data_IF_238518816752
#
_entry.id   IF_238518816752
#
_cell.length_a   1.000
_cell.length_b   1.000
_cell.length_c   1.000
_cell.angle_alpha   90.00
_cell.angle_beta   90.00
_cell.angle_gamma   90.00
#
_symmetry.space_group_name_H-M   'P 1'
#
loop_
_entity.id
_entity.type
_entity.pdbx_description
1 polymer ?
#
# COMPACT_ATOMS: atom_id res chain seq x y z
N UNK A 1 4.63 -2.21 16.19
CA UNK A 1 4.06 -3.55 15.69
C UNK A 1 2.70 -3.64 14.51
N UNK A 2 1.55 -2.87 15.52
CA UNK A 2 0.29 -2.79 14.64
C UNK A 2 0.12 -1.83 12.88
N UNK A 3 0.98 -0.87 12.82
CA UNK A 3 1.02 -0.29 11.60
C UNK A 3 1.65 -1.50 10.79
N UNK A 4 3.40 -1.78 10.95
CA UNK A 4 3.55 -2.90 10.10
C UNK A 4 3.06 -4.09 9.74
N UNK A 5 2.00 -4.34 11.03
CA UNK A 5 1.47 -5.82 10.45
C UNK A 5 0.41 -5.42 9.17
N UNK A 6 -0.74 -3.97 9.63
CA UNK A 6 -1.50 -3.69 8.52
C UNK A 6 -1.18 -3.35 7.17
N UNK A 7 0.09 -2.98 6.84
CA UNK A 7 0.63 -2.44 5.97
C UNK A 7 1.39 -3.33 5.24
N UNK A 8 1.79 -4.89 6.21
CA UNK A 8 2.36 -6.26 5.76
C UNK A 8 1.04 -6.93 4.84
N UNK A 9 0.03 -7.20 5.95
CA UNK A 9 -0.92 -7.57 5.67
C UNK A 9 -1.54 -7.15 4.04
N UNK A 10 -1.94 -5.78 4.39
CA UNK A 10 -2.41 -5.53 2.61
C UNK A 10 -1.54 -5.83 1.69
N UNK A 11 -0.37 -5.84 1.29
CA UNK A 11 0.76 -5.94 0.32
C UNK A 11 0.65 -7.37 0.26
N UNK A 12 0.79 -8.56 1.14
CA UNK A 12 0.55 -9.97 1.20
C UNK A 12 -0.89 -10.52 0.44
N UNK A 13 -1.54 -9.68 0.90
CA UNK A 13 -3.42 -9.54 -0.12
C UNK A 13 -3.27 -9.62 -1.62
N UNK A 14 -2.62 -8.47 -1.24
CA UNK A 14 -2.89 -8.01 -2.93
C UNK A 14 -1.87 -8.99 -3.56
N UNK A 15 -0.43 -9.11 -3.13
CA UNK A 15 0.07 -10.65 -4.26
C UNK A 15 -0.90 -12.04 -3.91
N UNK A 16 -1.64 -11.81 -2.86
CA UNK A 16 -2.54 -13.32 -3.30
C UNK A 16 -3.63 -13.17 -4.31
N UNK A 17 -3.91 -11.94 -4.06
CA UNK A 17 -5.42 -11.65 -5.08
C UNK A 17 -4.53 -11.78 -6.45
N UNK A 18 -3.40 -11.35 -6.77
CA UNK A 18 -2.87 -11.00 -7.93
C UNK A 18 -2.61 -12.60 -8.77
N UNK A 19 -1.77 -12.93 -7.42
CA UNK A 19 -1.41 -14.36 -7.89
C UNK A 19 -2.44 -15.34 -8.15
N UNK A 20 -3.52 -15.54 -7.78
CA UNK A 20 -5.10 -15.98 -7.53
C UNK A 20 -5.74 -15.94 -9.11
N UNK A 21 -5.69 -14.15 -9.52
CA UNK A 21 -6.30 -13.97 -10.70
C UNK A 21 -5.56 -14.74 -12.03
N UNK A 22 -3.67 -14.04 -11.72
CA UNK A 22 -2.93 -15.01 -12.68
C UNK A 22 -3.39 -16.29 -12.80
N UNK A 23 -3.20 -16.81 -11.93
CA UNK A 23 -3.53 -18.50 -11.44
C UNK A 23 -5.34 -19.09 -12.31
N UNK A 24 -6.03 -18.03 -12.01
CA UNK A 24 -7.47 -18.58 -12.13
C UNK A 24 -7.44 -18.05 -14.19
N UNK A 25 -6.51 -17.05 -14.93
CA UNK A 25 -6.77 -16.34 -16.27
C UNK A 25 -5.90 -17.79 -17.11
N UNK A 26 -4.55 -18.39 -16.59
CA UNK A 26 -3.92 -19.23 -16.99
C UNK A 26 -4.54 -20.29 -16.30
N UNK A 27 -5.50 -21.00 -16.45
CA UNK A 27 -5.94 -22.22 -15.44
C UNK A 27 -5.69 -23.50 -17.39
N UNK A 28 -6.38 -22.72 -18.29
CA UNK A 28 -6.57 -23.19 -19.14
C UNK A 28 -5.16 -23.76 -20.33
N UNK A 29 -4.19 -23.30 -19.56
CA UNK A 29 -2.33 -23.26 -19.85
C UNK A 29 -1.92 -24.45 -19.63
N UNK A 30 -1.31 -26.04 -20.20
CA UNK A 30 -0.35 -26.85 -19.52
C UNK A 30 0.56 -26.24 -18.93
N UNK A 31 1.23 -26.48 -17.99
CA UNK A 31 2.45 -26.36 -16.67
C UNK A 31 2.28 -24.96 -16.47
N UNK A 32 1.18 -23.93 -16.75
CA UNK A 32 1.11 -22.54 -15.94
C UNK A 32 1.50 -22.77 -14.76
N UNK A 33 1.56 -23.43 -13.77
CA UNK A 33 1.49 -23.27 -12.71
C UNK A 33 2.99 -23.60 -11.92
N UNK A 34 3.70 -24.23 -13.10
CA UNK A 34 4.97 -24.08 -12.52
C UNK A 34 5.92 -23.07 -12.90
N UNK A 35 5.51 -21.97 -14.42
CA UNK A 35 5.98 -20.75 -14.56
C UNK A 35 5.67 -19.68 -13.33
N UNK A 36 4.20 -19.95 -12.96
CA UNK A 36 3.92 -19.05 -11.85
C UNK A 36 4.78 -19.16 -10.51
N UNK A 37 5.16 -20.28 -9.87
CA UNK A 37 5.54 -20.28 -8.86
C UNK A 37 7.31 -20.34 -9.50
N UNK A 38 7.92 -20.62 -10.68
CA UNK A 38 9.00 -20.15 -10.79
C UNK A 38 9.24 -18.43 -10.63
N UNK A 39 8.47 -17.55 -11.43
CA UNK A 39 8.24 -16.12 -11.23
C UNK A 39 8.24 -15.76 -10.03
N UNK A 40 7.49 -16.28 -9.07
CA UNK A 40 7.31 -16.18 -7.34
C UNK A 40 8.46 -16.27 -6.93
N UNK A 41 9.34 -17.58 -7.22
CA UNK A 41 10.55 -17.51 -6.52
C UNK A 41 11.54 -16.50 -7.31
N UNK A 42 11.46 -16.49 -8.67
CA UNK A 42 12.18 -15.24 -8.99
C UNK A 42 12.25 -13.48 -8.16
N UNK A 43 10.54 -13.21 -8.16
CA UNK A 43 10.61 -12.24 -7.37
C UNK A 43 10.60 -11.92 -6.07
N UNK A 44 10.64 -13.18 -5.01
CA UNK A 44 11.34 -13.27 -3.69
C UNK A 44 12.52 -13.16 -3.68
N UNK A 45 13.25 -13.91 -5.10
CA UNK A 45 14.97 -13.67 -4.28
C UNK A 45 15.03 -12.33 -5.08
N UNK A 46 14.76 -11.48 -5.85
CA UNK A 46 14.84 -10.09 -6.35
C UNK A 46 14.50 -9.06 -5.29
N UNK A 47 13.57 -9.55 -4.65
CA UNK A 47 13.35 -8.71 -3.62
C UNK A 47 13.80 -8.68 -2.04
N UNK A 48 14.64 -10.20 -1.78
CA UNK A 48 15.37 -10.20 -0.67
C UNK A 48 16.43 -9.71 -1.24
N UNK A 49 16.94 -9.30 -2.42
CA UNK A 49 18.42 -8.62 -2.71
C UNK A 49 18.27 -7.35 -3.14
N UNK A 50 17.45 -6.73 -2.86
CA UNK A 50 16.91 -5.56 -2.43
C UNK A 50 17.02 -5.22 -1.35
N UNK A 51 16.19 -6.13 -0.25
CA UNK A 51 16.54 -5.64 1.09
C UNK A 51 17.54 -5.36 1.49
N UNK A 52 18.93 -6.58 1.31
CA UNK A 52 20.09 -6.62 1.52
C UNK A 52 21.28 -5.31 1.51
N UNK A 53 20.53 -4.88 0.06
CA UNK A 53 21.38 -3.76 -0.57
C UNK A 53 20.81 -2.54 0.15
N UNK A 54 19.78 -2.40 0.28
CA UNK A 54 18.91 -1.48 1.60
C UNK A 54 19.71 -1.23 2.85
N UNK A 55 19.35 -2.40 3.26
CA UNK A 55 20.16 -2.56 4.69
C UNK A 55 21.73 -1.65 5.10
N UNK A 56 22.65 -2.28 3.37
CA UNK A 56 23.67 -1.89 3.52
C UNK A 56 23.94 -0.25 3.44
N UNK A 57 22.61 0.13 2.53
CA UNK A 57 23.00 1.81 2.11
C UNK A 57 22.85 2.53 3.70
N UNK A 58 21.56 2.07 4.22
CA UNK A 58 21.49 2.73 5.34
C UNK A 58 22.16 2.90 6.57
N UNK A 59 23.32 1.67 6.57
CA UNK A 59 24.78 2.05 7.38
C UNK A 59 25.47 2.74 7.19
N UNK A 60 25.93 3.55 6.05
CA UNK A 60 26.37 4.21 5.67
C UNK A 60 26.19 5.53 5.72
N UNK A 61 25.01 6.17 5.99
CA UNK A 61 23.65 7.63 6.06
C UNK A 61 23.86 7.79 7.30
N UNK A 62 24.00 7.23 8.40
CA UNK A 62 24.16 7.43 9.87
C UNK A 62 24.72 8.44 10.32
N UNK A 63 24.57 9.32 9.94
CA UNK A 63 25.54 10.99 10.98
C UNK A 63 25.39 12.56 11.11
N UNK A 64 23.89 12.79 10.08
CA UNK A 64 23.78 13.99 10.61
C UNK A 64 22.41 14.29 10.47
N UNK A 65 21.63 15.29 11.39
CA UNK A 65 20.57 15.96 11.47
C UNK A 65 19.16 15.71 11.43
N UNK A 66 19.59 14.46 12.43
CA UNK A 66 17.96 13.63 13.03
C UNK A 66 16.46 14.47 13.01
N UNK A 67 16.49 15.80 13.35
CA UNK A 67 15.07 16.09 13.16
C UNK A 67 14.92 16.31 11.60
N UNK A 68 15.38 16.94 10.93
CA UNK A 68 15.05 17.25 9.48
C UNK A 68 14.95 15.79 8.35
N UNK A 69 15.49 14.88 9.17
CA UNK A 69 16.15 13.63 8.32
C UNK A 69 14.30 13.10 8.81
N UNK A 70 14.22 12.87 10.07
CA UNK A 70 13.19 12.29 10.44
C UNK A 70 11.84 12.93 10.00
N UNK A 71 11.82 14.09 9.57
CA UNK A 71 10.39 14.84 9.36
C UNK A 71 10.76 14.88 7.82
N UNK A 72 11.75 14.77 6.74
CA UNK A 72 11.94 13.96 5.53
C UNK A 72 11.20 12.77 5.53
N UNK A 73 11.79 12.23 6.27
CA UNK A 73 11.18 10.20 6.21
C UNK A 73 9.99 10.25 6.25
N UNK A 74 9.12 10.90 7.04
CA UNK A 74 7.78 10.87 7.03
C UNK A 74 7.06 11.29 6.15
N UNK A 75 7.49 12.37 5.92
CA UNK A 75 6.96 12.71 4.61
C UNK A 75 6.97 12.17 3.42
N UNK A 76 8.59 11.22 3.05
CA UNK A 76 8.15 10.69 2.07
C UNK A 76 7.54 8.81 2.40
N UNK A 77 7.51 8.54 3.63
CA UNK A 77 6.70 7.54 4.01
C UNK A 77 4.92 7.86 3.48
N UNK A 78 4.92 9.27 3.74
CA UNK A 78 3.37 9.89 3.45
C UNK A 78 2.71 9.74 2.25
N UNK A 79 3.96 10.00 1.58
CA UNK A 79 4.06 10.41 -0.32
C UNK A 79 3.57 9.04 -0.70
N UNK A 80 4.51 7.99 -0.41
CA UNK A 80 4.61 6.48 -0.82
C UNK A 80 3.70 6.25 -0.52
N UNK A 81 2.67 6.07 0.89
CA UNK A 81 1.61 5.40 1.24
C UNK A 81 0.38 6.22 0.47
N UNK A 82 0.56 7.14 0.15
CA UNK A 82 -0.72 7.94 -0.53
C UNK A 82 -0.58 7.60 -2.50
N UNK A 83 0.31 7.31 -2.69
CA UNK A 83 0.88 6.89 -4.16
C UNK A 83 -0.01 5.59 -4.06
N UNK A 84 0.68 4.64 -3.44
CA UNK A 84 0.00 2.91 -3.21
C UNK A 84 -1.42 3.05 -3.28
N UNK A 85 -2.11 3.81 -2.19
CA UNK A 85 -3.23 4.07 -1.97
C UNK A 85 -4.06 4.30 -3.11
N UNK A 86 -3.78 5.28 -4.13
CA UNK A 86 -4.52 6.36 -4.73
C UNK A 86 -4.35 5.13 -6.02
N UNK A 87 -3.30 4.25 -6.52
CA UNK A 87 -3.03 3.54 -7.38
C UNK A 87 -3.49 2.49 -7.37
N UNK A 88 -3.77 1.80 -6.49
CA UNK A 88 -4.78 0.46 -5.88
C UNK A 88 -5.72 0.57 -6.81
N UNK A 89 -6.75 1.47 -6.72
CA UNK A 89 -7.96 1.68 -6.88
C UNK A 89 -8.41 1.68 -8.73
N UNK A 90 -7.38 1.17 -9.51
CA UNK A 90 -7.64 0.99 -10.73
C UNK A 90 -7.10 -0.12 -11.23
N UNK A 91 -6.59 -1.01 -9.95
CA UNK A 91 -5.51 -2.01 -10.35
C UNK A 91 -6.22 -3.03 -10.94
N UNK A 92 -7.15 -3.86 -10.18
CA UNK A 92 -7.60 -4.76 -10.07
C UNK A 92 -8.85 -4.67 -11.65
N UNK A 93 -9.47 -3.91 -12.52
CA UNK A 93 -9.88 -4.23 -13.48
C UNK A 93 -8.87 -4.49 -14.42
N UNK A 94 -7.81 -3.28 -14.80
CA UNK A 94 -6.97 -3.12 -15.58
C UNK A 94 -6.05 -4.54 -15.88
N UNK A 95 -5.73 -4.94 -14.44
CA UNK A 95 -5.04 -6.61 -14.52
C UNK A 95 -5.69 -7.90 -15.54
N UNK A 96 -7.12 -7.82 -15.19
CA UNK A 96 -8.12 -8.43 -15.42
C UNK A 96 -7.54 -8.41 -17.26
N UNK A 97 -7.90 -7.63 -17.52
CA UNK A 97 -7.57 -7.48 -19.11
C UNK A 97 -6.28 -7.48 -19.74
N UNK A 98 -5.88 -6.98 -19.31
CA UNK A 98 -4.30 -7.15 -19.71
C UNK A 98 -3.46 -8.66 -19.61
N UNK A 99 -4.06 -9.65 -18.52
CA UNK A 99 -3.83 -11.07 -18.16
C UNK A 99 -4.52 -11.58 -19.58
N UNK A 100 -5.56 -11.14 -19.83
CA UNK A 100 -6.62 -12.01 -20.60
C UNK A 100 -6.27 -11.91 -22.12
N UNK A 101 -5.42 -10.44 -22.32
CA UNK A 101 -4.64 -10.46 -23.88
C UNK A 101 -3.60 -11.09 -23.92
N UNK A 102 -2.97 -11.04 -22.42
CA UNK A 102 -1.46 -12.14 -22.55
C UNK A 102 -2.19 -13.69 -22.95
N UNK A 103 -2.75 -14.09 -21.90
CA UNK A 103 -3.35 -15.30 -21.92
C UNK A 103 -4.07 -15.71 -23.43
N UNK A 104 -4.47 -15.36 -24.17
CA UNK A 104 -4.69 -15.12 -25.67
C UNK A 104 -3.76 -15.08 -26.17
N UNK A 105 -2.93 -14.74 -26.51
CA UNK A 105 -1.50 -14.50 -27.55
C UNK A 105 -1.03 -15.98 -26.72
N UNK A 106 -0.57 -16.16 -25.67
CA UNK A 106 -0.11 -17.12 -25.18
C UNK A 106 -0.74 -18.75 -25.80
N UNK A 107 -2.42 -18.76 -26.01
CA UNK A 107 -2.81 -19.50 -26.48
C UNK A 107 -2.80 -19.98 -27.79
N UNK A 108 -2.49 -18.63 -28.47
CA UNK A 108 -2.29 -18.71 -29.76
C UNK A 108 -1.03 -19.57 -30.39
N UNK A 109 -0.21 -19.62 -29.57
CA UNK A 109 1.16 -20.07 -30.03
C UNK A 109 2.37 -18.60 -30.01
N UNK A 110 2.47 -17.31 -29.74
CA UNK A 110 2.09 -16.02 -30.16
C UNK A 110 3.04 -15.53 -29.34
N UNK A 111 3.39 -16.14 -28.18
CA UNK A 111 3.85 -15.65 -26.69
C UNK A 111 4.76 -16.41 -25.86
N UNK A 112 5.89 -16.29 -25.22
CA UNK A 112 6.73 -17.71 -24.63
C UNK A 112 6.44 -17.55 -22.87
N UNK A 113 6.36 -18.89 -22.75
CA UNK A 113 5.46 -19.36 -21.23
C UNK A 113 6.92 -17.82 -20.51
N UNK A 114 8.12 -17.41 -21.12
CA UNK A 114 8.82 -16.88 -20.39
C UNK A 114 8.38 -15.54 -19.74
N UNK A 115 7.08 -14.70 -20.19
CA UNK A 115 6.53 -13.52 -20.17
C UNK A 115 5.44 -13.67 -18.79
N UNK A 116 5.05 -15.01 -18.86
CA UNK A 116 4.54 -15.20 -17.45
C UNK A 116 5.16 -14.94 -16.32
N UNK A 117 6.59 -16.11 -16.55
CA UNK A 117 7.61 -15.69 -15.62
C UNK A 117 7.89 -14.33 -15.09
N UNK A 118 7.99 -13.53 -16.28
CA UNK A 118 8.78 -12.33 -16.00
C UNK A 118 7.28 -10.91 -15.44
N UNK A 119 6.09 -11.50 -15.51
CA UNK A 119 4.89 -10.95 -14.72
C UNK A 119 4.98 -11.41 -13.55
N UNK A 120 5.20 -12.11 -13.08
CA UNK A 120 5.04 -12.53 -11.98
C UNK A 120 6.27 -12.49 -11.09
N UNK A 121 7.14 -12.41 -11.68
CA UNK A 121 8.52 -12.40 -10.95
C UNK A 121 8.35 -10.18 -10.87
N UNK A 122 7.99 -9.50 -11.59
CA UNK A 122 8.06 -8.03 -11.65
C UNK A 122 7.01 -7.82 -10.85
N UNK A 123 5.49 -8.32 -10.52
CA UNK A 123 4.39 -8.45 -9.87
C UNK A 123 5.13 -8.54 -7.97
N UNK A 124 5.55 -9.38 -8.07
CA UNK A 124 6.13 -10.16 -6.53
C UNK A 124 7.31 -9.20 -6.47
N UNK A 125 8.31 -8.94 -6.91
CA UNK A 125 9.47 -7.84 -6.32
C UNK A 125 8.83 -6.42 -6.55
N UNK A 126 7.88 -5.87 -7.27
CA UNK A 126 7.38 -4.67 -6.84
C UNK A 126 6.54 -4.17 -5.47
N UNK A 127 5.81 -5.61 -5.03
CA UNK A 127 5.14 -5.29 -3.96
C UNK A 127 6.22 -5.79 -2.69
N UNK A 128 7.20 -6.79 -3.19
CA UNK A 128 8.27 -7.08 -2.58
C UNK A 128 9.02 -5.68 -1.47
N UNK A 129 9.80 -4.72 -2.77
CA UNK A 129 10.31 -3.91 -2.28
C UNK A 129 9.06 -2.48 -1.30
N UNK A 130 7.65 -2.55 -1.78
CA UNK A 130 6.90 -1.47 -1.40
C UNK A 130 7.37 -1.95 0.08
N UNK A 131 6.91 -3.50 0.47
CA UNK A 131 6.88 -3.98 1.67
C UNK A 131 8.10 -3.21 2.42
N UNK A 132 9.47 -3.53 1.75
CA UNK A 132 11.04 -3.57 2.37
C UNK A 132 10.86 -1.80 2.82
N UNK A 133 10.40 -0.92 1.74
CA UNK A 133 10.58 0.69 2.21
C UNK A 133 9.47 1.28 3.32
N UNK A 134 8.30 0.52 2.86
CA UNK A 134 7.82 1.13 3.96
C UNK A 134 7.63 0.69 5.13
N UNK A 135 8.20 -0.20 5.42
CA UNK A 135 8.71 -1.35 6.58
C UNK A 135 10.02 -0.88 7.46
N UNK A 136 10.86 -0.35 7.00
CA UNK A 136 12.01 -0.44 6.81
C UNK A 136 11.65 1.57 7.67
N UNK A 137 11.12 2.19 6.69
CA UNK A 137 10.69 3.62 6.94
C UNK A 137 9.59 4.04 8.06
N UNK A 138 9.15 3.17 8.70
CA UNK A 138 8.57 3.21 9.74
C UNK A 138 9.86 2.55 11.15
N UNK A 139 10.56 2.25 10.73
CA UNK A 139 11.33 1.43 11.91
C UNK A 139 12.39 2.15 12.16
N UNK A 140 12.99 3.62 10.98
CA UNK A 140 13.72 4.42 11.22
C UNK A 140 13.43 5.32 12.10
N UNK A 141 11.84 5.69 12.40
CA UNK A 141 11.50 7.20 12.81
C UNK A 141 10.89 6.43 14.22
N UNK A 142 10.45 5.51 14.46
CA UNK A 142 9.80 4.85 15.49
C UNK A 142 10.72 3.70 15.91
N UNK A 143 10.97 3.97 17.39
CA UNK A 143 11.70 3.10 18.27
C UNK A 143 10.60 1.75 18.24
N UNK A 144 11.22 0.77 17.25
CA UNK A 144 10.56 -0.50 17.21
C UNK A 144 11.10 -1.80 17.97
N UNK A 145 11.17 -2.03 19.32
CA UNK A 145 12.02 -3.95 19.81
C UNK A 145 12.02 -4.41 18.66
N UNK A 146 12.69 -5.42 18.40
CA UNK A 146 13.04 -6.33 17.30
C UNK A 146 12.12 -7.87 17.44
N UNK A 147 11.26 -7.51 18.84
CA UNK A 147 10.49 -8.38 18.60
C UNK A 147 9.02 -7.97 17.90
N UNK A 148 8.47 -6.67 18.43
CA UNK A 148 7.51 -6.14 17.81
C UNK A 148 7.93 -5.63 16.29
N UNK A 149 8.86 -5.94 16.04
CA UNK A 149 9.13 -5.84 14.58
C UNK A 149 8.86 -7.18 13.64
N UNK A 150 8.99 -7.98 14.34
CA UNK A 150 9.07 -9.54 13.50
C UNK A 150 7.75 -10.18 14.00
N UNK A 151 7.05 -9.97 14.75
CA UNK A 151 5.39 -10.26 15.03
C UNK A 151 4.83 -9.34 14.24
N UNK A 152 5.03 -8.22 13.92
CA UNK A 152 4.78 -7.62 13.21
C UNK A 152 3.99 -8.02 11.50
N UNK A 153 5.41 -8.15 11.40
CA UNK A 153 5.92 -9.05 9.93
C UNK A 153 4.54 -10.20 9.80
N UNK A 154 5.55 -11.04 10.78
CA UNK A 154 4.63 -12.59 11.07
C UNK A 154 3.09 -12.66 10.71
N UNK A 155 2.70 -11.61 11.47
CA UNK A 155 0.61 -11.47 11.70
C UNK A 155 0.51 -11.11 10.76
N UNK A 156 0.94 -9.83 9.68
CA UNK A 156 0.60 -9.32 8.80
C UNK A 156 0.72 -10.57 7.36
N UNK A 157 1.91 -11.09 7.34
CA UNK A 157 2.11 -11.81 5.84
C UNK A 157 1.41 -13.18 6.36
N UNK A 158 0.87 -13.83 7.60
CA UNK A 158 0.38 -14.79 7.81
C UNK A 158 -0.91 -14.43 7.28
N UNK A 159 -1.85 -13.64 7.88
CA UNK A 159 -3.26 -13.29 8.07
C UNK A 159 -3.58 -12.69 6.42
N UNK A 160 -2.40 -12.21 5.78
CA UNK A 160 -3.08 -11.52 4.53
C UNK A 160 -2.77 -12.34 3.46
N UNK A 161 -1.89 -13.96 3.43
CA UNK A 161 -1.96 -14.70 2.56
C UNK A 161 -3.28 -16.16 3.16
N UNK A 162 -3.65 -15.96 4.12
CA UNK A 162 -4.54 -16.80 4.78
C UNK A 162 -5.83 -16.02 4.15
N UNK A 163 -6.41 -14.81 4.52
CA UNK A 163 -7.48 -14.03 3.75
C UNK A 163 -7.15 -14.33 2.05
N UNK A 164 -5.98 -14.03 1.53
CA UNK A 164 -6.19 -14.05 -0.03
C UNK A 164 -6.83 -15.50 -0.49
N UNK A 165 -6.14 -16.53 0.35
CA UNK A 165 -6.70 -17.96 0.04
C UNK A 165 -7.64 -18.45 0.13
N UNK A 166 -8.43 -17.56 1.53
CA UNK A 166 -10.16 -17.82 1.36
C UNK A 166 -10.72 -17.28 -0.02
N UNK A 167 -10.29 -15.58 0.02
CA UNK A 167 -11.09 -15.05 -1.21
C UNK A 167 -10.71 -15.88 -2.76
N UNK A 168 -9.53 -16.70 -2.55
CA UNK A 168 -8.99 -17.10 -4.17
C UNK A 168 -10.19 -18.91 -4.58
N UNK A 169 -10.15 -19.41 -3.06
CA UNK A 169 -11.28 -20.68 -2.95
C UNK A 169 -12.89 -20.55 -2.79
N UNK A 170 -13.35 -18.74 -3.27
CA UNK A 170 -14.31 -18.40 -3.21
C UNK A 170 -15.53 -18.53 -1.88
N UNK A 171 -15.01 -18.66 -0.87
CA UNK A 171 -15.50 -18.45 0.61
C UNK A 171 -15.89 -17.32 0.72
N UNK A 172 -15.18 -16.46 0.17
CA UNK A 172 -15.72 -14.89 0.78
C UNK A 172 -16.64 -14.81 -0.76
N UNK A 173 -18.18 -14.41 -0.92
CA UNK A 173 -18.72 -13.99 -1.94
C UNK A 173 -18.29 -12.80 -2.71
N UNK A 174 -17.95 -12.21 -3.56
CA UNK A 174 -17.84 -11.06 -4.80
C UNK A 174 -18.15 -9.86 -4.25
N UNK A 175 -19.31 -9.55 -3.10
CA UNK A 175 -20.10 -8.33 -2.63
C UNK A 175 -19.10 -8.30 -1.66
N UNK A 176 -18.72 -8.96 -0.56
CA UNK A 176 -18.32 -8.17 0.42
C UNK A 176 -16.21 -7.99 0.82
N UNK A 177 -15.97 -7.98 -0.87
CA UNK A 177 -14.65 -8.17 -0.98
C UNK A 177 -14.32 -6.47 -1.03
N UNK A 178 -15.50 -5.43 -1.80
CA UNK A 178 -15.36 -3.76 -2.07
C UNK A 178 -15.57 -2.97 -0.61
N UNK A 179 -16.18 -3.88 0.74
CA UNK A 179 -16.21 -3.15 1.87
C UNK A 179 -15.25 -3.48 2.54
N UNK A 180 -14.35 -4.43 2.49
CA UNK A 180 -12.73 -5.12 2.78
C UNK A 180 -11.88 -3.93 2.52
N UNK A 181 -11.87 -3.84 1.06
CA UNK A 181 -11.05 -2.60 0.35
C UNK A 181 -11.44 -1.61 0.88
N UNK A 182 -12.25 -0.86 1.08
CA UNK A 182 -12.83 0.47 1.63
C UNK A 182 -12.63 0.71 2.91
N UNK A 183 -12.40 -0.26 3.54
CA UNK A 183 -11.62 -0.23 5.13
C UNK A 183 -10.16 -0.15 4.87
N UNK A 184 -9.90 -0.88 4.66
CA UNK A 184 -8.35 -1.28 4.52
C UNK A 184 -7.60 0.23 3.99
N UNK A 185 -8.43 0.75 2.50
CA UNK A 185 -8.50 2.21 1.89
C UNK A 185 -8.31 3.11 3.25
N UNK A 186 -9.17 2.98 3.29
CA UNK A 186 -10.04 4.56 4.61
C UNK A 186 -8.64 4.15 6.07
N UNK A 187 -8.15 3.01 6.39
CA UNK A 187 -7.14 2.59 7.32
C UNK A 187 -5.75 3.39 7.28
N UNK A 188 -5.42 2.96 5.88
CA UNK A 188 -4.05 3.39 5.71
C UNK A 188 -4.16 4.98 5.41
N UNK A 189 -5.15 5.21 5.13
CA UNK A 189 -5.01 6.79 4.50
C UNK A 189 -5.29 7.69 6.05
N UNK A 190 -5.86 7.19 6.92
CA UNK A 190 -5.47 7.89 8.46
C UNK A 190 -4.45 7.55 8.72
N UNK A 191 -3.45 6.15 8.36
CA UNK A 191 -1.96 6.14 8.68
C UNK A 191 -1.11 6.97 8.05
N UNK A 192 -1.41 7.42 6.28
CA UNK A 192 -0.91 8.66 6.25
C UNK A 192 -0.82 9.73 6.55
N UNK A 193 -2.51 10.42 7.06
CA UNK A 193 -2.52 11.52 7.54
C UNK A 193 -1.98 11.81 8.95
N UNK A 194 -1.81 10.80 9.98
CA UNK A 194 -0.97 10.42 10.72
C UNK A 194 0.37 10.38 10.58
N UNK A 195 1.58 9.91 9.63
CA UNK A 195 2.66 10.18 9.26
C UNK A 195 2.97 12.07 8.65
N UNK A 196 2.01 12.21 8.56
CA UNK A 196 1.82 14.14 7.98
C UNK A 196 2.07 14.67 8.84
N UNK A 197 1.15 14.62 10.19
CA UNK A 197 0.67 14.92 11.38
C UNK A 197 2.13 15.00 12.09
N UNK A 198 2.74 13.51 11.99
CA UNK A 198 4.10 13.38 13.05
C UNK A 198 4.92 14.32 12.03
N UNK A 199 5.40 14.18 11.11
CA UNK A 199 6.11 14.87 10.45
C UNK A 199 6.24 16.85 10.67
N UNK A 200 5.19 17.37 10.38
CA UNK A 200 4.57 18.37 10.64
C UNK A 200 4.95 18.73 12.77
N UNK A 201 5.11 18.02 13.35
CA UNK A 201 5.07 17.82 14.67
C UNK A 201 6.22 18.20 14.90
N UNK A 202 7.06 17.51 14.23
CA UNK A 202 8.89 17.17 14.23
C UNK A 202 9.40 18.86 13.95
N UNK A 203 9.12 18.96 13.11
CA UNK A 203 9.23 20.56 12.10
C UNK A 203 8.80 21.42 12.96
N UNK A 204 7.76 21.78 14.02
CA UNK A 204 7.38 22.79 14.91
C UNK A 204 8.14 22.68 16.35
N UNK A 205 8.07 21.29 16.44
CA UNK A 205 9.44 21.30 18.01
C UNK A 205 10.71 21.43 17.34
N UNK A 206 11.54 21.23 16.59
CA UNK A 206 13.03 21.77 16.01
C UNK A 206 13.44 23.04 16.15
N UNK A 207 11.66 24.01 15.96
CA UNK A 207 11.96 25.34 15.89
C UNK A 207 12.17 25.70 13.84
N UNK A 208 12.18 24.85 13.47
CA UNK A 208 12.29 25.52 12.38
C UNK A 208 11.21 25.66 11.28
N UNK A 209 9.80 25.41 11.76
CA UNK A 209 8.32 25.83 11.55
C UNK A 209 7.31 26.48 12.79
N UNK A 210 7.62 27.69 12.47
CA UNK A 210 7.30 28.30 13.78
C UNK A 210 5.33 28.71 13.30
N UNK A 211 5.17 28.62 11.88
CA UNK A 211 3.66 28.54 11.79
C UNK A 211 2.85 27.85 13.09
N UNK A 212 1.54 28.21 13.12
CA UNK A 212 0.71 27.36 13.61
C UNK A 212 1.34 26.63 14.65
N UNK A 213 2.51 26.73 15.40
CA UNK A 213 3.13 25.78 16.14
C UNK A 213 2.51 26.07 17.88
N UNK A 214 1.48 26.87 18.08
CA UNK A 214 0.03 26.69 19.15
C UNK A 214 -0.19 25.70 19.19
N UNK A 215 -0.55 25.22 20.60
CA UNK A 215 -1.34 24.13 21.09
C UNK A 215 -3.13 24.33 20.63
N UNK A 216 -3.57 24.07 19.77
CA UNK A 216 -4.95 23.70 19.56
C UNK A 216 -6.09 23.40 20.47
N UNK A 217 -6.52 22.55 20.90
CA UNK A 217 -6.76 21.92 21.92
C UNK A 217 -6.13 20.91 23.00
N UNK A 218 -6.55 20.84 24.24
CA UNK A 218 -6.00 19.40 25.16
C UNK A 218 -7.41 18.43 25.00
N UNK A 219 -7.38 17.59 24.41
CA UNK A 219 -8.27 16.44 24.43
C UNK A 219 -7.87 15.11 25.30
N UNK A 220 -6.77 15.47 26.55
CA UNK A 220 -6.10 14.03 27.27
C UNK A 220 -7.05 13.73 28.18
N UNK A 221 -8.27 14.86 28.78
CA UNK A 221 -9.50 14.35 29.24
C UNK A 221 -10.17 13.25 29.22
N UNK A 222 -10.29 13.19 27.75
CA UNK A 222 -11.08 12.06 27.40
C UNK A 222 -10.20 10.78 26.85
N UNK A 223 -9.15 11.10 26.10
CA UNK A 223 -8.13 9.54 25.86
C UNK A 223 -6.94 10.53 26.33
N UNK A 224 -6.22 10.13 27.10
CA UNK A 224 -4.98 10.55 27.02
C UNK A 224 -3.44 10.10 26.38
N UNK A 225 -2.68 10.17 25.49
CA UNK A 225 -1.46 10.21 24.68
C UNK A 225 -1.00 8.18 25.18
N UNK A 226 -0.88 8.59 26.47
CA UNK A 226 -0.05 7.68 27.62
C UNK A 226 -1.35 5.77 27.54
N UNK A 227 -2.39 6.32 27.87
CA UNK A 227 -3.11 5.07 27.82
C UNK A 227 -2.85 4.36 26.66
N UNK A 228 -3.70 2.75 26.78
CA UNK A 228 -3.83 1.99 26.12
C UNK A 228 -4.44 2.17 24.45
N UNK A 229 -5.69 2.37 25.01
CA UNK A 229 -6.33 3.15 24.41
C UNK A 229 -5.92 4.51 23.26
N UNK A 230 -5.57 5.40 24.12
CA UNK A 230 -4.79 6.39 23.20
C UNK A 230 -3.40 6.34 22.30
N UNK A 231 -2.88 5.22 22.98
CA UNK A 231 -1.61 4.43 21.49
C UNK A 231 -2.23 4.06 20.35
N UNK A 232 -3.35 3.09 20.67
CA UNK A 232 -3.70 2.02 19.73
C UNK A 232 -4.70 3.60 18.56
N UNK A 233 -5.09 4.61 19.30
CA UNK A 233 -5.66 5.61 18.42
C UNK A 233 -4.62 6.33 17.48
N UNK A 234 -3.78 6.16 18.66
CA UNK A 234 -2.49 7.22 17.76
C UNK A 234 -1.64 6.46 16.64
N UNK A 235 -2.05 4.88 16.69
CA UNK A 235 -1.55 4.15 15.83
C UNK A 235 -2.10 4.33 14.76
N UNK A 236 -3.41 4.26 14.60
CA UNK A 236 -4.54 3.50 13.99
C UNK A 236 -4.77 4.91 13.23
N UNK A 237 -5.19 6.19 13.70
CA UNK A 237 -5.93 7.19 13.07
C UNK A 237 -4.74 8.67 13.31
N UNK A 238 -3.67 8.09 14.04
CA UNK A 238 -2.59 9.00 13.93
C UNK A 238 -3.21 10.43 15.36
N UNK A 239 -4.07 10.01 16.11
CA UNK A 239 -4.67 10.57 16.97
C UNK A 239 -3.65 11.20 18.02
N UNK A 240 -3.31 12.48 18.15
CA UNK A 240 -2.66 13.72 19.30
C UNK A 240 -3.91 13.85 20.24
N UNK A 241 -3.27 13.60 21.49
CA UNK A 241 -4.02 14.28 22.15
C UNK A 241 -3.72 15.91 22.62
N UNK A 242 -2.83 16.51 22.32
CA UNK A 242 -2.32 17.85 22.29
C UNK A 242 -1.52 18.11 20.77
N UNK A 243 -2.58 18.55 19.59
CA UNK A 243 -2.10 18.51 18.63
C UNK A 243 -1.65 20.22 18.78
N UNK A 244 -0.43 21.00 18.06
CA UNK A 244 -0.50 21.95 17.01
C UNK A 244 -1.41 22.26 16.23
N UNK A 245 -1.63 23.71 15.65
CA UNK A 245 -2.45 23.73 14.00
C UNK A 245 -1.90 22.72 13.11
N UNK A 246 -0.35 23.26 13.10
CA UNK A 246 0.54 22.28 11.49
C UNK A 246 -0.29 21.13 11.75
N UNK A 247 0.11 20.42 12.84
CA UNK A 247 -0.27 18.96 12.51
C UNK A 247 -1.92 18.30 12.32
N UNK A 248 -2.61 19.68 12.63
CA UNK A 248 -3.85 19.44 12.17
C UNK A 248 -4.05 19.73 10.90
N UNK A 249 -3.79 20.69 10.23
CA UNK A 249 -3.44 20.90 8.75
C UNK A 249 -2.82 19.75 7.52
N UNK A 250 -1.83 19.49 8.45
CA UNK A 250 -0.75 18.50 7.41
C UNK A 250 -1.90 17.13 7.77
N UNK A 251 -2.23 16.72 8.64
CA UNK A 251 -2.90 15.43 8.69
C UNK A 251 -4.66 15.50 8.15
N UNK A 252 -5.46 16.73 8.04
CA UNK A 252 -6.61 16.51 6.98
C UNK A 252 -5.98 17.12 5.84
N UNK A 253 -5.59 18.08 5.34
CA UNK A 253 -4.91 18.38 4.05
C UNK A 253 -3.99 16.91 3.08
N UNK A 254 -3.46 16.01 3.83
CA UNK A 254 -3.25 14.78 3.16
C UNK A 254 -4.54 13.91 3.40
N UNK A 255 -5.40 13.84 4.17
CA UNK A 255 -6.65 12.71 3.17
C UNK A 255 -7.53 13.41 2.64
N UNK A 256 -7.67 14.61 2.71
CA UNK A 256 -8.21 15.43 1.47
C UNK A 256 -7.83 15.36 0.48
N UNK A 257 -6.46 14.84 -0.06
CA UNK A 257 -5.44 15.63 -0.95
C UNK A 257 -5.80 13.60 -1.62
N UNK A 258 -5.85 12.64 -0.47
CA UNK A 258 -5.57 11.25 -0.84
C UNK A 258 -6.70 11.22 -1.51
N UNK A 259 -8.03 11.50 -0.93
CA UNK A 259 -9.68 11.34 -1.22
C UNK A 259 -9.59 11.90 -2.47
N UNK A 260 -9.47 13.57 -3.03
CA UNK A 260 -9.41 14.16 -4.08
C UNK A 260 -8.95 13.15 -5.23
N UNK A 261 -7.59 12.63 -4.95
CA UNK A 261 -7.16 11.83 -5.98
C UNK A 261 -7.45 10.49 -6.29
N UNK A 262 -8.20 9.91 -5.17
CA UNK A 262 -9.00 8.79 -5.69
C UNK A 262 -9.85 8.79 -6.33
N UNK A 263 -11.25 9.90 -6.38
CA UNK A 263 -12.15 10.72 -7.07
C UNK A 263 -11.53 10.80 -8.32
N UNK A 264 -10.77 11.07 -8.88
CA UNK A 264 -10.02 12.02 -10.06
C UNK A 264 -10.11 10.76 -10.68
N UNK A 265 -9.10 9.46 -10.01
CA UNK A 265 -8.57 7.82 -10.75
C UNK A 265 -9.82 7.62 -11.74
N UNK A 266 -10.79 7.52 -10.29
CA UNK A 266 -11.96 6.38 -10.45
C UNK A 266 -12.61 6.95 -11.91
N UNK A 267 -13.03 8.48 -11.68
CA UNK A 267 -13.86 8.84 -12.99
C UNK A 267 -12.89 8.59 -14.54
N UNK A 268 -11.69 8.99 -14.21
CA UNK A 268 -11.20 8.55 -15.01
C UNK A 268 -10.92 7.42 -15.83
N UNK A 269 -11.35 6.40 -15.00
CA UNK A 269 -11.26 4.59 -15.19
C UNK A 269 -12.42 4.79 -15.82
N UNK A 270 -13.78 5.12 -15.32
CA UNK A 270 -14.87 4.88 -15.75
C UNK A 270 -15.60 5.58 -17.11
N UNK A 271 -14.81 6.73 -17.61
CA UNK A 271 -14.80 7.78 -19.04
C UNK A 271 -14.43 6.46 -20.11
N UNK A 272 -13.08 5.64 -19.23
CA UNK A 272 -12.50 4.82 -20.38
C UNK A 272 -12.78 3.56 -20.90
N UNK A 273 -14.28 3.25 -20.03
CA UNK A 273 -14.80 2.20 -20.44
C UNK A 273 -16.17 2.67 -20.48
N UNK A 274 -16.66 3.75 -21.08
CA UNK A 274 -17.84 4.02 -21.40
C UNK A 274 -17.92 3.68 -23.16
N UNK A 275 -18.81 3.22 -22.99
CA UNK A 275 -19.29 2.61 -24.39
C UNK A 275 -19.00 3.75 -25.84
N UNK A 276 -18.57 3.21 -26.69
CA UNK A 276 -18.56 4.48 -27.80
C UNK A 276 -19.99 4.50 -28.18
N UNK A 277 -20.52 5.98 -28.65
CA UNK A 277 -21.43 6.14 -29.03
C UNK A 277 -21.36 5.23 -30.39
N UNK A 278 -22.84 4.19 -30.52
CA UNK A 278 -22.93 3.75 -31.40
C UNK A 278 -23.35 4.64 -33.15
N UNK A 279 -22.14 4.70 -33.67
CA UNK A 279 -21.93 5.01 -34.92
C UNK A 279 -23.52 5.02 -35.71
N UNK A 280 -24.29 5.96 -36.17
CA UNK A 280 -25.81 5.59 -36.79
C UNK A 280 -25.47 5.01 -37.76
N UNK A 281 -25.86 3.45 -38.21
CA UNK A 281 -25.75 3.16 -39.33
C UNK A 281 -27.25 3.32 -39.45
N UNK A 282 -27.45 4.27 -39.99
CA UNK A 282 -28.54 4.69 -40.76
C UNK A 282 -28.43 5.82 -41.84
N UNK A 283 -28.73 5.27 -43.22
CA UNK A 283 -29.04 6.19 -44.28
C UNK A 283 -27.66 6.27 -45.20
N UNK A 284 -27.62 5.46 -46.15
CA UNK A 284 -27.01 5.99 -47.79
C UNK A 284 -27.76 3.97 -47.89
N UNK A 285 -28.81 4.20 -48.17
CA UNK A 285 -29.92 3.56 -49.30
C UNK A 285 -29.68 3.94 -50.93
#
# INVERSE_FOLDING_TARGET
MFKIALIVFRECLEISLLVGIILAVTKHIEKSRIYIIAGGMLGVVCASIFAFFTRKLSLSFGGMGDELFDSGIMILITILLSWTIIWMQGYGTKVKQHINNISTKIHEGNSSYLMLVFLVASTILREGVEIIILVYSISSVETITSSNYIQGLIIGATSGFLLGLIIYFGLIKIANQKYFFKISTILLMLIAGGFAASAAGILTSSGLVMFLSDQVWDSSWLVADRSMIGKILHIVTGYIARPNGLQVLAYFTTILLINIFIQVRLRYSKNILAPLPKENTQQIS
#
